data_IF_624168985885
#
_entry.id   IF_624168985885
#
_cell.length_a   1.000
_cell.length_b   1.000
_cell.length_c   1.000
_cell.angle_alpha   90.00
_cell.angle_beta   90.00
_cell.angle_gamma   90.00
#
_symmetry.space_group_name_H-M   'P 1'
#
loop_
_entity.id
_entity.type
_entity.pdbx_description
1 polymer ?
#
# COMPACT_ATOMS: atom_id res chain seq x y z
N UNK A 1 32.68 36.14 -21.40
CA UNK A 1 34.37 36.18 -21.95
C UNK A 1 34.13 34.42 -21.54
N UNK A 2 33.58 33.85 -22.66
CA UNK A 2 33.69 32.53 -23.57
C UNK A 2 34.53 31.61 -23.58
N UNK A 3 33.75 30.74 -23.76
CA UNK A 3 34.60 28.93 -23.98
C UNK A 3 35.64 28.59 -24.60
N UNK A 4 36.65 27.74 -24.04
CA UNK A 4 37.61 26.90 -24.19
C UNK A 4 37.48 25.91 -23.34
N UNK A 5 37.76 24.21 -23.44
CA UNK A 5 38.31 23.51 -24.98
C UNK A 5 37.14 22.16 -25.22
N UNK A 6 37.68 21.65 -26.31
CA UNK A 6 36.88 20.73 -26.72
C UNK A 6 38.03 19.79 -27.39
N UNK A 7 37.71 18.27 -27.36
CA UNK A 7 38.31 17.12 -27.85
C UNK A 7 39.57 16.26 -27.63
N UNK A 8 39.90 15.22 -27.56
CA UNK A 8 40.50 14.10 -27.89
C UNK A 8 40.50 12.58 -27.45
N UNK A 9 39.77 11.50 -28.23
CA UNK A 9 40.68 10.56 -29.06
C UNK A 9 40.05 9.53 -29.23
N UNK A 10 39.63 9.00 -30.22
CA UNK A 10 39.33 7.75 -30.32
C UNK A 10 40.75 6.81 -31.00
N UNK A 11 40.55 5.73 -30.18
CA UNK A 11 41.94 4.99 -30.93
C UNK A 11 41.38 3.76 -30.93
N UNK A 12 41.42 2.88 -31.94
CA UNK A 12 40.76 1.35 -32.72
C UNK A 12 41.92 0.98 -31.89
N UNK A 13 41.44 -0.69 -31.62
CA UNK A 13 42.20 -2.10 -31.70
C UNK A 13 41.29 -2.63 -31.92
N UNK A 14 41.57 -3.27 -33.31
CA UNK A 14 41.61 -4.47 -34.31
C UNK A 14 42.25 -6.05 -33.15
N UNK A 15 41.35 -6.52 -33.69
CA UNK A 15 42.69 -8.58 -32.85
C UNK A 15 41.85 -8.99 -32.55
N UNK A 16 41.23 -10.19 -33.59
CA UNK A 16 41.48 -11.23 -33.82
C UNK A 16 41.56 -12.52 -32.50
N UNK A 17 41.22 -13.64 -32.51
CA UNK A 17 41.40 -14.93 -33.07
C UNK A 17 40.34 -16.49 -33.07
N UNK A 18 40.33 -16.87 -33.82
CA UNK A 18 39.17 -18.12 -34.06
C UNK A 18 40.20 -19.25 -33.04
N UNK A 19 39.27 -19.74 -32.38
CA UNK A 19 39.94 -21.22 -31.85
C UNK A 19 38.83 -21.94 -31.78
N UNK A 20 38.36 -22.73 -32.26
CA UNK A 20 37.72 -24.17 -32.45
C UNK A 20 37.96 -25.13 -31.44
N UNK A 21 37.18 -25.63 -30.42
CA UNK A 21 37.34 -25.95 -29.66
C UNK A 21 36.11 -27.17 -29.34
N UNK A 22 36.38 -28.05 -30.03
CA UNK A 22 35.03 -29.57 -30.09
C UNK A 22 35.19 -30.46 -28.71
N UNK A 23 34.25 -30.25 -27.84
CA UNK A 23 34.15 -30.93 -26.65
C UNK A 23 32.46 -31.88 -27.09
N UNK A 24 33.11 -33.31 -26.61
CA UNK A 24 32.69 -34.81 -26.74
C UNK A 24 31.63 -34.84 -26.16
N UNK A 25 30.59 -35.47 -26.31
CA UNK A 25 29.01 -35.95 -25.75
C UNK A 25 29.76 -37.01 -24.41
N UNK A 26 29.31 -36.55 -23.30
CA UNK A 26 29.62 -37.94 -22.44
C UNK A 26 28.58 -38.16 -21.71
N UNK A 27 27.50 -39.23 -22.40
CA UNK A 27 26.67 -40.07 -21.40
C UNK A 27 26.95 -40.41 -19.82
N UNK A 28 25.90 -40.23 -19.01
CA UNK A 28 25.99 -40.81 -17.84
C UNK A 28 24.65 -40.74 -17.00
N UNK A 29 24.34 -42.05 -17.47
CA UNK A 29 23.24 -42.61 -16.32
C UNK A 29 23.62 -42.72 -15.28
N UNK A 30 22.62 -42.08 -14.27
CA UNK A 30 22.76 -42.97 -12.99
C UNK A 30 21.42 -43.13 -12.37
N UNK A 31 20.71 -43.95 -12.44
CA UNK A 31 19.69 -43.87 -11.29
C UNK A 31 20.41 -44.60 -9.92
N UNK A 32 19.44 -44.07 -8.87
CA UNK A 32 19.54 -45.01 -8.16
C UNK A 32 18.27 -44.40 -6.62
N UNK A 33 17.89 -45.31 -6.95
CA UNK A 33 16.81 -45.74 -5.46
C UNK A 33 16.08 -44.43 -4.45
N UNK A 34 14.77 -45.06 -4.66
CA UNK A 34 13.74 -45.04 -4.05
C UNK A 34 13.88 -45.86 -2.49
N UNK A 35 13.65 -44.94 -1.80
CA UNK A 35 13.22 -45.74 -0.30
C UNK A 35 11.85 -44.85 0.74
N UNK A 36 10.90 -46.08 0.58
CA UNK A 36 9.47 -45.97 1.29
C UNK A 36 9.54 -45.39 2.90
N UNK A 37 8.57 -44.40 3.03
CA UNK A 37 8.14 -44.32 4.40
C UNK A 37 6.45 -44.33 4.63
N UNK A 38 6.24 -45.41 5.13
CA UNK A 38 4.83 -45.36 5.59
C UNK A 38 4.74 -44.93 7.39
N UNK A 39 3.95 -44.46 6.90
CA UNK A 39 3.28 -43.73 8.29
C UNK A 39 1.92 -43.77 8.83
N UNK A 40 0.95 -44.67 9.20
CA UNK A 40 -0.31 -45.03 9.89
C UNK A 40 -0.48 -43.64 10.57
N UNK A 41 -1.75 -43.09 10.14
CA UNK A 41 -2.52 -41.88 10.93
C UNK A 41 -4.09 -41.47 10.90
N UNK A 42 -5.04 -42.97 12.07
CA UNK A 42 -5.65 -42.81 13.03
C UNK A 42 -7.10 -41.75 12.63
N UNK A 43 -7.81 -43.13 12.21
CA UNK A 43 -9.70 -42.80 12.54
C UNK A 43 -9.88 -41.63 13.55
N UNK A 44 -10.53 -40.84 12.81
CA UNK A 44 -10.87 -40.33 14.27
C UNK A 44 -12.34 -39.96 14.13
N UNK A 45 -13.57 -40.58 14.68
CA UNK A 45 -14.75 -40.77 14.82
C UNK A 45 -15.73 -39.50 14.96
N UNK A 46 -16.99 -39.18 14.20
CA UNK A 46 -18.15 -39.03 15.08
C UNK A 46 -18.17 -37.50 15.73
N UNK A 47 -19.24 -36.76 15.36
CA UNK A 47 -20.17 -36.33 16.47
C UNK A 47 -21.17 -35.51 15.37
N UNK A 48 -22.35 -36.41 15.30
CA UNK A 48 -23.78 -36.15 14.88
C UNK A 48 -24.12 -34.72 16.13
N UNK A 49 -24.72 -33.47 15.86
CA UNK A 49 -25.46 -32.78 16.67
C UNK A 49 -26.72 -32.79 15.76
N UNK A 50 -27.69 -33.13 16.54
CA UNK A 50 -29.42 -32.88 16.23
C UNK A 50 -29.30 -31.58 16.88
N UNK A 51 -29.91 -30.94 16.10
CA UNK A 51 -30.52 -29.61 16.84
C UNK A 51 -32.07 -28.96 16.48
N UNK A 52 -33.08 -29.28 17.14
CA UNK A 52 -34.25 -29.50 16.89
C UNK A 52 -34.93 -28.61 16.54
N UNK A 53 -35.89 -28.74 15.75
CA UNK A 53 -37.31 -28.06 15.36
C UNK A 53 -38.36 -27.42 16.41
N UNK A 54 -38.28 -25.95 16.47
CA UNK A 54 -39.09 -25.28 17.11
C UNK A 54 -40.27 -24.34 15.92
N UNK A 55 -41.11 -25.38 15.90
CA UNK A 55 -42.77 -24.68 15.13
C UNK A 55 -42.97 -23.72 16.38
N UNK A 56 -43.39 -22.75 15.91
CA UNK A 56 -44.77 -21.55 16.38
C UNK A 56 -45.77 -21.52 14.95
N UNK A 57 -46.89 -22.46 14.94
CA UNK A 57 -48.03 -22.19 14.68
C UNK A 57 -48.53 -21.22 15.76
N UNK A 58 -49.67 -20.52 14.95
CA UNK A 58 -50.77 -19.33 15.13
C UNK A 58 -50.67 -18.37 16.09
N UNK A 59 -51.40 -17.65 15.08
CA UNK A 59 -52.45 -17.21 15.49
C UNK A 59 -53.69 -16.60 14.35
N UNK A 60 -54.59 -16.98 14.25
CA UNK A 60 -56.60 -16.96 13.29
C UNK A 60 -56.06 -15.57 13.12
N UNK A 61 -57.50 -15.32 12.01
CA UNK A 61 -58.47 -15.25 11.41
C UNK A 61 -59.60 -13.83 12.28
N UNK A 62 -59.44 -12.83 11.73
CA UNK A 62 -60.67 -12.29 11.94
C UNK A 62 -60.80 -11.27 10.49
N UNK A 63 -61.63 -11.79 9.38
CA UNK A 63 -62.75 -11.19 8.59
C UNK A 63 -63.48 -10.79 9.26
N UNK A 64 -63.74 -9.27 9.22
CA UNK A 64 -65.06 -8.50 8.61
C UNK A 64 -65.21 -7.57 7.46
N UNK A 65 -65.96 -7.58 6.73
CA UNK A 65 -65.79 -6.68 5.52
C UNK A 65 -67.51 -5.94 6.17
N UNK A 66 -67.32 -4.72 6.82
CA UNK A 66 -67.79 -3.51 6.96
C UNK A 66 -67.80 -2.56 5.91
N UNK A 67 -69.12 -3.17 5.32
CA UNK A 67 -69.56 -1.63 4.38
C UNK A 67 -70.07 -0.35 4.86
N UNK A 68 -69.92 0.61 3.34
CA UNK A 68 -70.39 2.07 4.15
C UNK A 68 -69.85 3.12 4.95
N UNK A 69 -70.12 4.13 4.16
CA UNK A 69 -70.41 5.29 3.29
C UNK A 69 -69.39 6.08 2.68
N UNK A 70 -69.77 6.20 1.15
CA UNK A 70 -69.09 7.85 0.56
C UNK A 70 -69.25 8.82 1.08
N UNK A 71 -68.18 9.70 1.28
CA UNK A 71 -68.44 10.99 1.84
C UNK A 71 -67.12 11.65 1.53
N UNK A 72 -67.70 12.88 0.45
CA UNK A 72 -67.01 13.62 -0.20
C UNK A 72 -65.36 14.24 -0.08
N UNK A 73 -64.61 14.29 -1.11
CA UNK A 73 -63.48 14.79 -1.36
C UNK A 73 -63.40 16.37 -0.90
N UNK A 74 -63.09 16.49 0.28
CA UNK A 74 -62.25 18.28 0.51
C UNK A 74 -60.77 18.08 0.69
N UNK A 75 -60.77 18.80 -0.81
CA UNK A 75 -59.66 19.52 -1.12
C UNK A 75 -58.29 19.49 -0.15
N UNK A 76 -58.03 18.64 0.61
CA UNK A 76 -56.80 18.87 1.76
C UNK A 76 -55.57 19.47 0.80
N UNK A 77 -55.11 20.74 0.62
CA UNK A 77 -54.52 21.77 0.08
C UNK A 77 -53.09 21.16 1.03
N UNK A 78 -52.25 20.60 -0.29
CA UNK A 78 -50.40 19.91 -0.39
C UNK A 78 -50.33 21.03 0.55
N UNK A 79 -49.86 21.31 1.56
CA UNK A 79 -49.03 22.29 2.16
C UNK A 79 -47.52 21.52 1.80
N UNK A 80 -46.58 22.19 0.85
CA UNK A 80 -45.54 22.23 0.55
C UNK A 80 -45.04 22.56 1.71
N UNK A 81 -44.96 21.52 2.76
CA UNK A 81 -43.67 21.53 3.43
C UNK A 81 -42.34 21.48 3.33
N UNK A 82 -41.68 22.93 3.18
CA UNK A 82 -40.05 22.75 2.70
C UNK A 82 -39.75 21.83 3.69
N UNK A 83 -39.38 20.75 3.45
CA UNK A 83 -38.37 19.66 4.88
C UNK A 83 -37.27 20.73 4.45
N UNK A 84 -36.96 21.37 5.96
CA UNK A 84 -35.54 21.66 6.38
C UNK A 84 -35.01 20.13 6.71
N UNK A 85 -34.18 19.91 6.04
CA UNK A 85 -32.92 18.76 6.09
C UNK A 85 -32.27 18.91 7.02
N UNK A 86 -33.04 18.62 8.33
CA UNK A 86 -32.05 18.64 9.41
C UNK A 86 -30.72 17.64 9.20
N UNK A 87 -29.91 18.13 9.36
CA UNK A 87 -28.05 18.05 9.37
C UNK A 87 -28.23 16.40 10.59
N UNK A 88 -28.21 15.70 10.12
CA UNK A 88 -28.45 14.44 11.25
C UNK A 88 -26.85 14.20 10.78
N UNK A 89 -25.89 13.86 12.14
CA UNK A 89 -25.10 12.86 12.22
C UNK A 89 -25.02 11.09 12.00
N UNK A 90 -23.82 10.50 11.37
CA UNK A 90 -24.50 8.98 10.81
C UNK A 90 -23.32 8.25 11.71
N UNK A 91 -22.79 7.51 12.48
CA UNK A 91 -21.84 6.89 12.62
C UNK A 91 -21.59 5.61 11.54
N UNK A 92 -20.40 6.06 10.98
CA UNK A 92 -19.88 5.09 9.75
C UNK A 92 -18.77 3.77 10.81
N UNK A 93 -18.71 2.55 10.93
CA UNK A 93 -18.15 2.11 10.85
C UNK A 93 -17.84 1.62 9.92
N UNK A 94 -16.04 1.76 9.88
CA UNK A 94 -15.27 1.27 8.47
C UNK A 94 -14.31 0.09 8.78
N UNK A 95 -14.43 -0.93 8.04
CA UNK A 95 -14.17 -2.33 8.35
C UNK A 95 -12.96 -2.70 7.15
N UNK A 96 -11.64 -2.70 7.60
CA UNK A 96 -10.86 -2.59 6.50
C UNK A 96 -10.34 -4.53 6.57
N UNK A 97 -10.34 -5.20 5.47
CA UNK A 97 -9.85 -6.70 5.92
C UNK A 97 -8.32 -6.61 4.90
N UNK A 98 -7.51 -7.86 5.63
CA UNK A 98 -6.68 -7.78 4.44
C UNK A 98 -6.70 -8.56 3.37
N UNK A 99 -5.64 -9.05 2.13
CA UNK A 99 -5.58 -9.84 1.58
C UNK A 99 -5.47 -11.00 2.04
N UNK A 100 -4.48 -11.50 3.11
CA UNK A 100 -4.39 -12.31 3.79
C UNK A 100 -5.43 -12.77 4.73
N UNK A 101 -5.91 -12.41 5.46
CA UNK A 101 -7.45 -12.61 6.12
C UNK A 101 -8.76 -12.87 5.03
N UNK A 102 -8.70 -12.22 3.84
CA UNK A 102 -9.72 -12.66 2.71
C UNK A 102 -8.88 -14.32 2.25
N UNK A 103 -8.22 -14.86 2.43
CA UNK A 103 -7.81 -16.42 2.00
C UNK A 103 -7.80 -17.02 3.13
N UNK A 104 -8.36 -16.48 4.47
CA UNK A 104 -8.70 -17.28 5.36
C UNK A 104 -10.46 -17.67 5.19
N UNK A 105 -11.01 -18.57 6.25
CA UNK A 105 -12.37 -19.14 5.95
C UNK A 105 -13.10 -18.35 6.79
N UNK A 106 -14.47 -17.85 6.91
CA UNK A 106 -15.32 -16.73 7.44
C UNK A 106 -15.49 -17.00 8.80
N UNK A 107 -14.69 -18.19 9.55
CA UNK A 107 -15.18 -18.36 11.05
C UNK A 107 -13.54 -18.08 11.51
N UNK A 108 -12.25 -18.66 10.79
CA UNK A 108 -10.89 -18.84 11.25
C UNK A 108 -10.51 -16.80 10.90
N UNK A 109 -11.08 -15.96 10.22
CA UNK A 109 -10.48 -14.86 9.65
C UNK A 109 -11.11 -14.00 10.65
N UNK A 110 -9.49 -13.24 11.72
CA UNK A 110 -9.42 -12.65 12.17
C UNK A 110 -9.99 -11.41 12.40
N UNK A 111 -10.09 -10.66 13.53
CA UNK A 111 -10.99 -9.23 13.62
C UNK A 111 -10.32 -8.34 12.29
N UNK A 112 -11.38 -7.58 11.76
CA UNK A 112 -10.74 -6.50 10.78
C UNK A 112 -10.49 -5.07 11.35
N UNK A 113 -9.45 -4.91 11.03
CA UNK A 113 -8.58 -3.40 11.21
C UNK A 113 -9.95 -2.41 11.26
N UNK A 114 -10.74 -1.92 12.27
CA UNK A 114 -12.23 -0.99 12.21
C UNK A 114 -11.93 0.13 12.60
N UNK A 115 -12.73 1.02 12.42
CA UNK A 115 -12.68 2.86 13.23
C UNK A 115 -13.88 3.37 12.69
N UNK A 116 -14.67 4.75 13.55
CA UNK A 116 -15.25 5.06 13.80
C UNK A 116 -15.20 6.30 13.37
N UNK A 117 -15.97 6.54 12.42
CA UNK A 117 -16.06 7.58 11.43
C UNK A 117 -17.89 8.76 11.61
N UNK A 118 -17.73 9.83 12.39
CA UNK A 118 -18.63 10.77 12.24
C UNK A 118 -19.28 11.17 10.94
N UNK A 119 -20.53 10.88 10.04
CA UNK A 119 -20.44 11.90 8.69
C UNK A 119 -21.83 12.56 8.68
N UNK A 120 -21.60 13.57 8.24
CA UNK A 120 -22.81 14.40 7.67
C UNK A 120 -23.66 14.00 6.94
N UNK A 121 -24.80 13.99 7.42
CA UNK A 121 -25.75 14.11 6.54
C UNK A 121 -26.05 14.18 4.98
N UNK A 122 -25.30 15.44 4.76
CA UNK A 122 -25.29 16.74 3.87
C UNK A 122 -23.88 16.35 3.04
N UNK A 123 -22.51 15.55 3.60
CA UNK A 123 -21.47 15.34 3.11
C UNK A 123 -21.36 14.84 1.90
N UNK A 124 -20.63 15.17 0.78
CA UNK A 124 -20.93 14.91 -0.37
C UNK A 124 -19.72 13.64 -0.71
N UNK A 125 -20.21 12.31 -1.30
CA UNK A 125 -19.48 10.94 -1.61
C UNK A 125 -18.39 11.26 -1.38
N UNK A 126 -17.50 12.20 -1.94
CA UNK A 126 -16.18 12.51 -2.36
C UNK A 126 -15.18 12.07 -0.93
N UNK A 127 -15.99 13.01 0.24
CA UNK A 127 -15.66 13.16 1.28
C UNK A 127 -15.70 11.64 2.23
N UNK A 128 -16.55 10.83 1.78
CA UNK A 128 -16.38 9.44 2.58
C UNK A 128 -15.75 8.39 1.82
N UNK A 129 -15.25 8.70 0.28
CA UNK A 129 -14.43 7.62 -0.27
C UNK A 129 -12.87 8.19 0.13
N UNK A 130 -12.70 9.73 0.25
CA UNK A 130 -11.43 9.59 1.14
C UNK A 130 -11.19 9.15 2.29
N UNK A 131 -11.84 9.17 3.28
CA UNK A 131 -11.84 8.86 4.17
C UNK A 131 -12.19 7.44 4.36
N UNK A 132 -12.31 7.01 3.30
CA UNK A 132 -12.31 4.89 3.50
C UNK A 132 -10.42 5.03 2.90
N UNK A 133 -10.30 5.74 1.52
CA UNK A 133 -8.72 5.57 1.33
C UNK A 133 -7.94 6.16 2.24
N UNK A 134 -7.88 6.95 3.27
CA UNK A 134 -7.22 7.46 4.65
C UNK A 134 -7.08 6.31 5.40
N UNK A 135 -8.10 5.35 5.42
CA UNK A 135 -7.98 4.39 6.22
C UNK A 135 -7.75 2.82 5.96
N UNK A 136 -7.78 2.59 4.38
CA UNK A 136 -7.02 1.79 3.51
C UNK A 136 -5.17 1.53 3.50
N UNK A 137 -5.09 3.00 3.32
CA UNK A 137 -3.75 3.56 3.63
C UNK A 137 -3.02 3.50 5.13
N UNK A 138 -3.48 3.49 5.85
CA UNK A 138 -3.19 3.48 7.72
C UNK A 138 -3.38 1.82 7.90
N UNK A 139 -4.09 1.16 7.05
CA UNK A 139 -4.67 -0.52 7.53
C UNK A 139 -3.36 -1.38 7.07
N UNK A 140 -3.37 -0.99 5.39
CA UNK A 140 -3.07 -2.14 4.38
C UNK A 140 -1.69 -1.45 4.03
N UNK A 141 -1.36 0.09 3.90
CA UNK A 141 0.15 0.79 3.17
C UNK A 141 0.33 0.37 2.18
N UNK A 142 -0.57 0.15 1.25
CA UNK A 142 -0.35 0.06 -0.63
C UNK A 142 0.21 0.88 -1.30
N UNK A 143 0.98 0.22 -1.94
CA UNK A 143 1.38 1.17 -2.90
C UNK A 143 1.26 1.92 -3.69
N UNK A 144 -0.11 1.43 -4.34
CA UNK A 144 -1.27 2.20 -5.20
C UNK A 144 -2.55 2.45 -4.97
N UNK A 145 -3.02 3.31 -4.34
CA UNK A 145 -4.46 3.65 -3.76
C UNK A 145 -4.86 4.03 -5.13
N UNK A 146 -5.74 2.42 -5.48
CA UNK A 146 -6.84 2.63 -6.41
C UNK A 146 -8.14 2.41 -6.21
N UNK A 147 -9.67 2.60 -5.88
CA UNK A 147 -10.76 2.41 -5.18
C UNK A 147 -11.14 1.20 -6.05
N UNK A 148 -10.90 0.58 -7.49
CA UNK A 148 -11.33 -0.13 -8.38
C UNK A 148 -10.65 -1.47 -8.32
N UNK A 149 -9.77 -1.54 -6.89
CA UNK A 149 -8.25 -2.39 -6.59
C UNK A 149 -9.38 -3.06 -5.18
N UNK A 150 -10.37 -2.71 -4.90
CA UNK A 150 -11.57 -2.92 -3.64
C UNK A 150 -12.43 -2.82 -3.73
N UNK A 151 -13.29 -3.77 -3.42
CA UNK A 151 -14.62 -4.30 -3.34
C UNK A 151 -15.34 -3.37 -1.67
N UNK A 152 -15.96 -2.36 -1.51
CA UNK A 152 -16.36 -1.97 -0.76
C UNK A 152 -17.97 -2.09 -0.74
N UNK A 153 -18.48 -2.84 0.45
CA UNK A 153 -19.95 -3.23 0.61
C UNK A 153 -20.36 -2.49 1.75
N UNK A 154 -21.49 -2.11 2.49
CA UNK A 154 -22.32 -1.59 3.59
C UNK A 154 -23.41 -2.77 4.24
N UNK A 155 -23.64 -2.27 5.14
CA UNK A 155 -24.57 -2.81 6.10
C UNK A 155 -25.28 -1.96 6.71
N UNK A 156 -26.75 -1.90 7.15
CA UNK A 156 -27.30 -0.85 7.86
C UNK A 156 -27.99 -1.57 8.72
N UNK A 157 -27.54 -2.04 10.27
CA UNK A 157 -27.74 -2.85 11.53
C UNK A 157 -29.80 -2.78 11.08
N UNK A 158 -30.40 -3.59 11.49
CA UNK A 158 -31.77 -3.63 11.39
C UNK A 158 -32.61 -3.36 9.98
N UNK A 159 -32.07 -2.62 9.00
CA UNK A 159 -32.60 -2.42 7.32
C UNK A 159 -31.64 -2.88 6.52
N UNK A 160 -30.80 -3.16 6.07
CA UNK A 160 -29.71 -4.30 5.01
C UNK A 160 -29.04 -5.10 6.45
N UNK A 161 -29.80 -6.20 6.02
CA UNK A 161 -28.67 -7.28 6.68
C UNK A 161 -28.23 -7.76 5.38
N UNK A 162 -28.37 -7.99 4.63
CA UNK A 162 -27.42 -8.26 3.06
C UNK A 162 -26.54 -7.14 2.73
N UNK A 163 -24.98 -7.56 2.77
CA UNK A 163 -23.84 -6.24 1.91
C UNK A 163 -23.92 -6.12 0.86
N UNK A 164 -24.76 -4.49 0.83
CA UNK A 164 -24.76 -4.16 -0.56
C UNK A 164 -23.40 -3.31 -1.19
N UNK A 165 -23.48 -3.65 -2.58
CA UNK A 165 -21.84 -2.98 -2.99
C UNK A 165 -21.94 -1.18 -2.97
N UNK A 166 -21.04 -1.15 -2.67
CA UNK A 166 -20.25 0.14 -2.88
C UNK A 166 -19.98 1.11 -3.42
N UNK A 167 -20.53 1.22 -5.24
CA UNK A 167 -19.66 1.34 -6.13
C UNK A 167 -20.15 3.17 -7.19
N UNK A 168 -21.05 3.50 -6.52
CA UNK A 168 -21.66 4.53 -7.29
C UNK A 168 -22.37 5.92 -6.06
N UNK A 169 -22.51 7.17 -7.14
CA UNK A 169 -23.28 7.76 -5.91
C UNK A 169 -24.34 7.28 -5.53
N UNK A 170 -25.45 6.96 -5.99
CA UNK A 170 -26.65 6.56 -6.10
C UNK A 170 -26.74 5.19 -5.17
N UNK A 171 -25.66 4.62 -4.43
CA UNK A 171 -25.72 3.58 -3.93
C UNK A 171 -25.23 3.96 -2.15
N UNK A 172 -24.55 5.54 -2.28
CA UNK A 172 -24.33 5.90 -1.26
C UNK A 172 -25.16 6.94 -0.65
N UNK A 173 -26.21 7.22 -1.64
CA UNK A 173 -27.57 8.04 -1.26
C UNK A 173 -28.76 7.12 -0.51
N UNK A 174 -28.51 5.89 -1.05
CA UNK A 174 -29.60 4.88 -0.81
C UNK A 174 -29.03 4.59 0.53
N UNK A 175 -27.70 4.58 1.12
CA UNK A 175 -26.79 4.80 2.45
C UNK A 175 -27.80 5.04 3.43
N UNK A 176 -27.04 6.78 3.09
CA UNK A 176 -27.89 8.37 3.96
C UNK A 176 -29.26 8.08 3.95
N UNK A 177 -29.98 7.48 3.10
CA UNK A 177 -31.40 7.79 3.35
C UNK A 177 -31.77 6.48 4.31
N UNK A 178 -31.36 5.31 3.87
CA UNK A 178 -31.57 4.25 5.03
C UNK A 178 -30.86 4.36 6.35
N UNK A 179 -30.14 5.09 6.60
CA UNK A 179 -29.30 5.13 8.15
C UNK A 179 -29.78 6.69 8.46
N UNK A 180 -30.39 7.32 7.97
CA UNK A 180 -31.12 8.24 8.31
C UNK A 180 -32.70 8.10 8.88
N UNK A 181 -33.68 7.16 8.04
CA UNK A 181 -34.61 6.24 8.46
C UNK A 181 -34.48 5.91 10.04
N UNK A 182 -33.60 5.41 10.39
CA UNK A 182 -33.39 4.89 12.04
C UNK A 182 -33.69 5.96 12.64
N UNK A 183 -34.59 5.91 14.09
CA UNK A 183 -35.22 6.73 14.78
C UNK A 183 -33.91 6.75 15.67
N UNK A 184 -33.46 5.93 16.06
CA UNK A 184 -33.21 5.83 17.67
C UNK A 184 -31.14 6.35 17.47
N UNK A 185 -30.74 5.83 16.19
CA UNK A 185 -29.37 6.20 16.12
C UNK A 185 -28.85 5.68 14.33
N UNK A 186 -28.46 6.97 13.70
CA UNK A 186 -28.12 6.41 12.55
C UNK A 186 -27.16 6.01 12.32
N UNK A 187 -26.69 4.23 12.07
CA UNK A 187 -25.44 3.75 12.47
C UNK A 187 -25.52 2.91 10.84
N UNK A 188 -24.17 2.94 10.25
CA UNK A 188 -23.67 2.13 8.93
C UNK A 188 -22.46 1.45 9.24
N UNK A 189 -22.24 0.36 8.60
CA UNK A 189 -20.87 -0.19 8.88
C UNK A 189 -20.77 -0.68 7.01
N UNK A 190 -19.46 0.06 6.97
CA UNK A 190 -19.07 -0.04 5.40
C UNK A 190 -17.20 -0.78 5.70
N UNK A 191 -18.07 -2.23 4.89
CA UNK A 191 -16.54 -3.62 4.73
C UNK A 191 -15.98 -3.21 3.41
N UNK A 192 -14.50 -2.79 3.62
CA UNK A 192 -13.81 -3.14 2.64
C UNK A 192 -12.87 -4.33 2.01
N UNK A 193 -12.91 -5.00 1.63
CA UNK A 193 -12.13 -6.44 0.69
C UNK A 193 -11.34 -5.76 -0.57
N UNK A 194 -9.90 -6.36 -0.52
CA UNK A 194 -9.21 -6.06 -1.53
C UNK A 194 -9.83 -7.23 -2.70
N UNK A 195 -9.64 -6.66 -3.61
CA UNK A 195 -10.07 -7.36 -4.78
C UNK A 195 -9.04 -8.71 -4.86
N UNK A 196 -8.90 -10.22 -5.14
CA UNK A 196 -8.03 -10.62 -6.17
C UNK A 196 -7.35 -10.06 -7.05
N UNK A 197 -6.21 -9.33 -6.79
CA UNK A 197 -5.35 -8.93 -8.22
C UNK A 197 -4.87 -10.53 -8.98
N UNK A 198 -6.32 -10.65 -10.01
CA UNK A 198 -5.51 -11.82 -11.17
C UNK A 198 -4.90 -11.83 -11.14
N UNK A 199 -3.39 -11.29 -10.82
CA UNK A 199 -2.19 -11.87 -11.07
C UNK A 199 -2.01 -13.34 -10.77
N UNK A 200 -1.49 -13.86 -11.97
CA UNK A 200 -0.53 -14.65 -12.40
C UNK A 200 -0.63 -16.11 -11.44
N UNK A 201 -1.91 -17.14 -12.05
CA UNK A 201 -1.49 -18.11 -11.70
C UNK A 201 -0.03 -19.00 -12.93
N UNK A 202 1.31 -18.44 -12.25
CA UNK A 202 1.92 -19.13 -13.31
C UNK A 202 3.21 -19.39 -11.69
N UNK A 203 2.99 -20.55 -11.58
CA UNK A 203 4.50 -21.24 -10.66
C UNK A 203 4.23 -21.22 -9.24
N UNK A 204 3.07 -21.90 -8.92
CA UNK A 204 3.02 -22.75 -7.70
C UNK A 204 2.32 -23.78 -7.97
N UNK A 205 3.41 -25.10 -8.46
CA UNK A 205 3.42 -26.22 -8.53
C UNK A 205 4.35 -26.98 -8.14
N UNK A 206 4.68 -27.21 -6.38
CA UNK A 206 5.60 -27.98 -5.98
C UNK A 206 4.88 -28.64 -4.94
N UNK A 207 4.66 -29.91 -5.32
CA UNK A 207 4.79 -30.98 -3.92
C UNK A 207 3.01 -31.33 -3.96
N UNK A 208 2.37 -32.44 -4.61
CA UNK A 208 2.95 -33.65 -4.38
C UNK A 208 2.23 -34.23 -2.46
N UNK A 209 1.41 -34.83 -2.54
CA UNK A 209 1.02 -36.44 -3.09
C UNK A 209 -0.43 -37.25 -2.61
N UNK A 210 -0.46 -37.67 -4.03
CA UNK A 210 -1.63 -38.47 -4.42
C UNK A 210 -1.80 -39.40 -5.44
N UNK A 211 -2.14 -40.89 -5.48
CA UNK A 211 -1.38 -41.70 -6.78
C UNK A 211 -2.73 -41.89 -7.66
N UNK A 212 -2.30 -41.74 -9.40
CA UNK A 212 -2.61 -42.29 -10.14
C UNK A 212 -4.01 -42.07 -10.14
N UNK A 213 -4.24 -41.46 -11.86
CA UNK A 213 -5.09 -41.84 -12.68
C UNK A 213 -4.85 -41.52 -13.95
N UNK A 214 -3.81 -41.80 -14.80
CA UNK A 214 -3.71 -42.22 -16.50
C UNK A 214 -4.17 -40.70 -17.64
N UNK A 215 -2.96 -40.76 -18.33
CA UNK A 215 -2.68 -40.13 -19.24
C UNK A 215 -4.09 -39.81 -20.27
N UNK A 216 -3.98 -38.04 -19.98
CA UNK A 216 -4.23 -37.36 -21.36
C UNK A 216 -3.01 -36.47 -21.38
N UNK A 217 -2.21 -36.88 -22.86
CA UNK A 217 -1.01 -35.55 -23.10
C UNK A 217 -1.72 -34.56 -23.18
N UNK A 218 -1.61 -33.26 -22.84
CA UNK A 218 -2.41 -32.55 -22.59
C UNK A 218 -0.61 -31.96 -23.22
N UNK A 219 -1.02 -31.47 -24.47
CA UNK A 219 0.02 -30.66 -25.75
C UNK A 219 0.20 -29.32 -24.83
N UNK A 220 1.14 -28.81 -24.33
CA UNK A 220 1.52 -27.37 -23.56
C UNK A 220 1.73 -26.88 -24.95
N UNK A 221 0.31 -26.00 -25.06
CA UNK A 221 -0.13 -24.92 -25.93
C UNK A 221 0.79 -24.01 -26.14
N UNK A 222 1.97 -23.85 -26.75
CA UNK A 222 2.96 -22.61 -27.14
C UNK A 222 2.41 -21.37 -27.02
N UNK A 223 2.43 -20.36 -25.92
CA UNK A 223 1.95 -19.32 -25.82
C UNK A 223 1.93 -18.61 -27.18
N UNK A 224 1.09 -17.86 -27.95
CA UNK A 224 1.27 -17.41 -28.94
C UNK A 224 2.21 -16.02 -28.35
N UNK A 225 3.33 -15.54 -29.56
CA UNK A 225 3.88 -13.81 -29.31
C UNK A 225 3.55 -12.82 -28.53
N UNK A 226 1.75 -12.82 -29.54
CA UNK A 226 1.07 -12.04 -29.06
C UNK A 226 0.53 -11.64 -27.99
N UNK A 227 0.28 -12.17 -27.18
CA UNK A 227 0.39 -12.72 -25.17
C UNK A 227 1.13 -11.70 -24.48
N UNK A 228 2.67 -11.70 -25.36
CA UNK A 228 3.35 -10.88 -24.31
C UNK A 228 3.15 -9.65 -24.06
N UNK A 229 3.05 -8.62 -22.88
CA UNK A 229 3.46 -7.49 -22.90
C UNK A 229 4.63 -6.80 -23.61
N UNK A 230 4.53 -5.80 -23.91
CA UNK A 230 5.19 -5.06 -24.93
C UNK A 230 6.84 -4.76 -24.18
N UNK A 231 6.55 -4.35 -22.70
CA UNK A 231 7.65 -4.35 -21.48
C UNK A 231 8.55 -5.81 -21.19
N UNK A 232 7.41 -6.45 -21.51
CA UNK A 232 8.30 -7.82 -21.37
C UNK A 232 9.35 -8.73 -22.27
N UNK A 233 8.68 -7.96 -23.79
CA UNK A 233 9.74 -7.97 -24.92
C UNK A 233 11.20 -7.52 -24.72
N UNK A 234 11.30 -6.58 -24.61
CA UNK A 234 12.53 -5.83 -24.35
C UNK A 234 13.65 -6.36 -22.81
N UNK A 235 12.89 -6.85 -21.98
CA UNK A 235 13.49 -7.12 -20.85
C UNK A 235 13.96 -8.36 -21.20
N UNK A 236 13.13 -9.96 -21.80
CA UNK A 236 13.69 -10.83 -21.98
C UNK A 236 14.76 -10.78 -23.15
N UNK A 237 14.45 -9.51 -24.31
CA UNK A 237 15.75 -9.42 -24.84
C UNK A 237 17.32 -9.14 -24.15
N UNK A 238 17.34 -8.26 -23.71
CA UNK A 238 18.25 -8.08 -22.47
C UNK A 238 18.67 -8.81 -21.42
N UNK A 239 18.00 -9.87 -21.35
CA UNK A 239 18.22 -11.51 -20.16
C UNK A 239 18.98 -12.12 -21.25
N UNK A 240 18.39 -12.45 -22.50
CA UNK A 240 18.82 -13.15 -23.50
C UNK A 240 20.52 -12.74 -23.85
N UNK A 241 20.54 -11.63 -24.31
CA UNK A 241 22.06 -10.55 -23.94
C UNK A 241 23.01 -11.18 -22.73
N UNK A 242 22.47 -11.20 -21.68
CA UNK A 242 23.42 -11.14 -20.59
C UNK A 242 23.79 -12.82 -20.06
N UNK A 243 22.88 -13.38 -20.63
CA UNK A 243 23.57 -15.11 -20.63
C UNK A 243 24.14 -15.55 -21.86
N UNK A 244 24.22 -14.27 -22.92
CA UNK A 244 25.34 -15.03 -24.07
C UNK A 244 26.52 -14.34 -23.60
N UNK A 245 26.39 -13.56 -23.37
CA UNK A 245 27.88 -12.62 -22.38
C UNK A 245 28.44 -13.11 -21.15
N UNK A 246 27.48 -13.83 -20.41
CA UNK A 246 27.93 -14.36 -18.84
C UNK A 246 28.03 -15.94 -18.44
N UNK A 247 27.79 -16.47 -20.36
CA UNK A 247 28.37 -18.06 -20.01
C UNK A 247 29.38 -18.04 -19.44
N UNK A 248 29.04 -19.66 -18.07
CA UNK A 248 30.80 -19.74 -18.08
C UNK A 248 31.50 -20.55 -18.73
N UNK A 249 32.83 -19.98 -18.28
CA UNK A 249 33.65 -20.51 -19.60
C UNK A 249 34.09 -21.86 -18.77
N UNK A 250 34.07 -22.38 -18.08
CA UNK A 250 34.35 -23.25 -17.42
C UNK A 250 33.22 -24.47 -17.01
N UNK A 251 32.24 -25.10 -17.84
CA UNK A 251 31.46 -26.24 -17.38
C UNK A 251 31.95 -27.31 -16.86
N UNK A 252 31.36 -27.35 -15.55
CA UNK A 252 32.14 -28.11 -14.24
C UNK A 252 32.81 -27.62 -13.46
N UNK A 253 33.34 -26.39 -13.36
CA UNK A 253 34.19 -25.61 -12.80
C UNK A 253 33.18 -25.44 -11.40
N UNK A 254 33.81 -25.33 -9.72
CA UNK A 254 33.18 -24.86 -8.76
C UNK A 254 32.19 -24.17 -8.43
N UNK A 255 31.60 -24.06 -9.23
CA UNK A 255 30.59 -22.33 -9.41
C UNK A 255 29.27 -23.57 -9.60
N UNK A 256 29.04 -24.16 -10.77
CA UNK A 256 28.60 -25.35 -10.78
C UNK A 256 27.52 -24.56 -11.90
N UNK A 257 26.73 -23.52 -12.22
CA UNK A 257 26.22 -22.34 -12.62
C UNK A 257 26.58 -22.65 -14.10
N UNK A 258 25.69 -22.49 -14.72
CA UNK A 258 25.66 -22.18 -16.12
C UNK A 258 26.21 -21.30 -17.00
N UNK A 259 25.67 -19.97 -15.90
CA UNK A 259 26.03 -18.39 -16.08
C UNK A 259 26.43 -17.71 -14.73
N UNK A 260 27.46 -17.24 -14.90
CA UNK A 260 28.63 -16.78 -14.05
C UNK A 260 29.40 -15.13 -14.19
N UNK A 261 28.73 -14.05 -13.58
CA UNK A 261 29.63 -13.03 -13.46
C UNK A 261 31.00 -13.16 -12.53
N UNK A 262 32.28 -12.84 -13.45
CA UNK A 262 33.76 -12.88 -13.25
C UNK A 262 33.95 -11.45 -13.13
N UNK A 263 34.70 -10.66 -11.58
CA UNK A 263 35.11 -9.48 -11.74
C UNK A 263 36.42 -9.52 -11.96
N UNK A 264 36.34 -8.22 -12.99
CA UNK A 264 37.85 -8.10 -13.34
C UNK A 264 39.37 -7.92 -12.44
N UNK A 265 38.59 -7.93 -11.18
CA UNK A 265 39.47 -7.78 -10.05
C UNK A 265 40.21 -8.82 -9.15
N UNK A 266 38.98 -9.85 -9.32
CA UNK A 266 39.15 -10.82 -8.57
C UNK A 266 38.38 -12.24 -9.23
N UNK A 267 39.18 -13.14 -9.46
CA UNK A 267 38.74 -14.57 -10.51
C UNK A 267 37.62 -15.25 -9.99
N UNK A 268 37.23 -14.94 -8.73
CA UNK A 268 35.87 -15.62 -8.28
C UNK A 268 34.55 -15.23 -8.82
N UNK A 269 34.26 -16.72 -9.19
CA UNK A 269 32.95 -16.73 -9.95
C UNK A 269 32.01 -16.99 -9.69
N UNK A 270 30.75 -15.75 -9.83
CA UNK A 270 29.63 -15.40 -9.16
C UNK A 270 28.74 -16.32 -9.74
N UNK A 271 28.07 -16.87 -9.40
CA UNK A 271 27.05 -18.03 -9.59
C UNK A 271 25.41 -16.69 -10.06
N UNK A 272 25.00 -16.73 -10.99
CA UNK A 272 24.09 -15.79 -11.87
C UNK A 272 22.46 -16.66 -11.77
N UNK A 273 22.11 -17.01 -10.88
CA UNK A 273 20.30 -17.39 -11.19
C UNK A 273 19.87 -16.19 -11.66
N UNK A 274 18.70 -17.02 -12.14
CA UNK A 274 17.67 -16.31 -12.77
C UNK A 274 16.89 -14.79 -12.36
N UNK A 275 17.00 -14.53 -11.33
CA UNK A 275 16.46 -13.60 -10.26
C UNK A 275 17.77 -12.12 -10.45
N UNK A 276 19.18 -12.36 -10.64
CA UNK A 276 19.67 -12.07 -11.10
C UNK A 276 20.08 -11.41 -12.19
N UNK A 277 19.37 -12.15 -13.27
CA UNK A 277 19.34 -11.42 -14.72
C UNK A 277 17.98 -10.35 -14.80
N UNK A 278 17.34 -10.96 -14.28
CA UNK A 278 16.26 -10.31 -14.68
C UNK A 278 16.42 -8.69 -13.82
N UNK A 279 16.21 -8.56 -12.89
CA UNK A 279 17.22 -7.15 -12.08
C UNK A 279 17.95 -6.69 -12.93
N UNK A 280 19.14 -7.27 -13.22
CA UNK A 280 19.87 -6.63 -14.22
C UNK A 280 19.34 -6.18 -15.18
N UNK A 281 18.52 -6.85 -16.01
CA UNK A 281 18.38 -6.54 -17.29
C UNK A 281 17.36 -5.08 -16.96
N UNK A 282 16.09 -5.22 -15.76
CA UNK A 282 15.30 -4.83 -15.16
C UNK A 282 16.17 -3.21 -14.97
N UNK A 283 17.35 -3.06 -14.61
CA UNK A 283 18.09 -1.85 -14.27
C UNK A 283 18.79 -1.16 -15.45
N UNK A 284 19.26 -2.07 -16.70
CA UNK A 284 19.77 -1.98 -17.88
C UNK A 284 18.32 -1.13 -18.73
N UNK A 285 17.21 -1.58 -18.42
CA UNK A 285 16.24 -0.81 -19.11
C UNK A 285 15.97 0.55 -18.57
N UNK A 286 16.21 1.24 -17.28
CA UNK A 286 15.99 2.18 -16.70
C UNK A 286 17.35 3.04 -16.99
N UNK A 287 18.38 2.50 -17.59
CA UNK A 287 19.35 3.78 -18.23
C UNK A 287 20.66 2.63 -17.75
N UNK A 288 21.89 3.24 -18.62
CA UNK A 288 23.23 2.99 -18.50
C UNK A 288 23.89 3.30 -17.18
N UNK A 289 23.51 4.52 -16.39
CA UNK A 289 23.61 4.91 -15.02
C UNK A 289 23.49 3.98 -13.87
N UNK A 290 22.37 2.90 -14.39
CA UNK A 290 21.96 1.74 -13.19
C UNK A 290 22.49 0.70 -13.51
N UNK A 291 22.44 0.30 -14.60
CA UNK A 291 23.42 -1.06 -14.85
C UNK A 291 23.51 -0.87 -16.70
N UNK A 292 24.70 -1.78 -16.62
CA UNK A 292 25.00 -1.96 -18.28
C UNK A 292 25.52 -3.22 -18.52
N UNK A 293 25.87 -3.80 -19.75
CA UNK A 293 25.99 -5.28 -20.09
C UNK A 293 27.10 -5.88 -19.19
N UNK A 294 28.13 -5.04 -18.67
CA UNK A 294 29.97 -5.13 -17.81
C UNK A 294 29.74 -4.75 -16.52
N UNK A 295 28.32 -3.93 -16.32
CA UNK A 295 28.17 -3.42 -14.39
C UNK A 295 26.96 -3.85 -14.01
N UNK A 296 26.74 -4.52 -13.33
CA UNK A 296 25.62 -5.52 -12.52
C UNK A 296 25.08 -4.44 -11.81
N UNK A 297 23.85 -3.96 -11.39
CA UNK A 297 23.08 -2.92 -10.61
C UNK A 297 23.54 -3.03 -8.94
N UNK A 298 23.61 -1.95 -8.53
CA UNK A 298 24.15 -1.89 -7.68
C UNK A 298 22.79 -1.84 -6.36
N UNK A 299 22.41 -3.56 -6.24
CA UNK A 299 21.17 -4.19 -5.13
C UNK A 299 21.76 -4.95 -4.44
N UNK A 300 21.18 -5.64 -3.49
CA UNK A 300 20.85 -6.67 -2.19
C UNK A 300 21.37 -8.06 -2.83
N UNK A 301 20.83 -8.49 -4.40
CA UNK A 301 21.65 -9.42 -5.05
C UNK A 301 23.05 -9.41 -5.92
N UNK A 302 23.12 -7.94 -6.09
CA UNK A 302 24.89 -7.98 -5.94
C UNK A 302 25.59 -7.62 -5.31
N UNK A 303 24.89 -7.12 -3.94
CA UNK A 303 25.93 -6.70 -2.52
C UNK A 303 27.12 -7.49 -2.33
N UNK A 304 27.02 -8.87 -2.96
CA UNK A 304 28.35 -10.22 -2.40
C UNK A 304 29.33 -9.96 -3.55
N UNK A 305 29.12 -9.00 -4.89
CA UNK A 305 30.13 -9.06 -5.86
C UNK A 305 30.84 -7.67 -5.21
N UNK A 306 30.27 -6.74 -5.09
CA UNK A 306 31.30 -5.48 -4.94
C UNK A 306 31.96 -5.38 -3.59
N UNK A 307 33.00 -5.65 -3.43
CA UNK A 307 33.50 -5.43 -1.95
C UNK A 307 33.53 -4.03 -1.68
N UNK A 308 33.63 -3.13 -2.47
CA UNK A 308 33.26 -1.77 -1.90
C UNK A 308 32.05 -1.73 -1.65
N UNK A 309 30.72 -2.69 -1.94
CA UNK A 309 29.68 -2.23 -1.09
C UNK A 309 29.42 -2.66 0.08
N UNK A 310 30.23 -3.70 0.40
CA UNK A 310 30.41 -4.88 1.78
C UNK A 310 31.24 -3.37 2.79
N UNK A 311 32.24 -3.02 2.03
CA UNK A 311 32.68 -2.25 3.09
C UNK A 311 32.28 -0.77 3.78
N UNK A 312 31.57 -0.51 2.22
CA UNK A 312 31.17 0.95 2.37
C UNK A 312 29.49 0.80 3.40
N UNK A 313 29.06 -0.21 3.72
CA UNK A 313 27.98 -0.70 4.69
C UNK A 313 28.43 -0.47 5.88
N UNK A 314 29.09 0.67 6.58
CA UNK A 314 28.99 0.37 7.57
C UNK A 314 27.86 0.12 8.87
N UNK A 315 28.03 -0.52 9.53
CA UNK A 315 27.12 -1.04 10.29
C UNK A 315 26.01 -0.15 11.05
N UNK A 316 26.21 1.23 10.81
CA UNK A 316 25.55 3.05 10.99
C UNK A 316 25.00 2.96 9.65
N UNK A 317 25.64 3.01 8.91
CA UNK A 317 24.89 3.23 7.51
C UNK A 317 23.61 2.05 7.42
N UNK A 318 24.32 0.90 7.07
CA UNK A 318 23.11 0.07 7.16
C UNK A 318 21.88 0.41 8.27
N UNK A 319 21.98 0.44 9.83
CA UNK A 319 20.89 1.13 10.60
C UNK A 319 20.22 2.16 10.47
N UNK A 320 21.42 3.36 9.48
CA UNK A 320 20.58 4.50 9.09
C UNK A 320 19.53 4.12 7.83
N UNK A 321 19.90 3.71 6.93
CA UNK A 321 19.32 3.49 5.91
C UNK A 321 17.90 1.91 6.66
N UNK A 322 17.51 1.25 6.94
CA UNK A 322 17.06 0.88 7.63
C UNK A 322 15.81 1.49 8.39
N UNK A 323 16.59 2.75 9.56
CA UNK A 323 15.42 3.66 9.85
C UNK A 323 15.09 4.37 8.82
N UNK A 324 15.38 4.69 7.72
CA UNK A 324 15.14 5.45 6.78
C UNK A 324 14.07 4.24 5.39
N UNK A 325 14.25 3.44 5.15
CA UNK A 325 13.59 2.44 4.76
C UNK A 325 12.15 2.14 5.20
N UNK A 326 11.83 2.48 6.41
CA UNK A 326 10.63 2.39 7.78
C UNK A 326 10.34 3.57 7.39
N UNK A 327 10.65 4.62 6.76
CA UNK A 327 9.81 5.71 6.46
C UNK A 327 9.80 6.18 4.81
N UNK A 328 8.30 6.22 4.90
CA UNK A 328 7.69 6.91 3.49
C UNK A 328 8.78 7.82 2.93
N UNK A 329 9.51 7.84 1.82
CA UNK A 329 9.96 9.06 1.25
C UNK A 329 9.30 9.67 0.32
N UNK A 330 8.78 10.80 0.83
CA UNK A 330 8.21 11.85 -0.63
C UNK A 330 8.10 13.00 0.08
N UNK A 331 7.83 13.74 1.28
CA UNK A 331 7.69 14.94 1.22
C UNK A 331 8.63 15.33 2.30
N UNK A 332 9.83 16.72 2.08
CA UNK A 332 10.34 17.77 2.76
C UNK A 332 9.50 17.37 4.18
N UNK A 333 10.89 17.16 5.23
CA UNK A 333 9.82 17.19 6.49
C UNK A 333 9.59 18.30 6.79
N UNK A 334 7.64 18.26 6.85
CA UNK A 334 6.93 19.41 7.30
C UNK A 334 6.62 18.84 8.77
N UNK A 335 7.37 19.71 9.89
CA UNK A 335 7.07 19.24 10.71
C UNK A 335 5.53 20.21 11.15
N UNK A 336 4.31 19.18 10.80
CA UNK A 336 3.43 20.19 11.19
C UNK A 336 2.78 19.89 12.13
N UNK A 337 3.75 20.78 13.31
CA UNK A 337 2.88 20.82 14.79
C UNK A 337 1.63 21.27 14.89
N UNK A 338 0.48 20.86 14.94
CA UNK A 338 -0.76 21.16 15.31
C UNK A 338 -0.50 21.38 16.47
N UNK A 339 -0.74 22.82 17.15
CA UNK A 339 -1.28 22.71 18.83
C UNK A 339 -2.61 22.43 18.99
N UNK A 340 -2.30 21.93 19.97
CA UNK A 340 -3.80 21.82 20.51
C UNK A 340 -4.48 23.22 21.22
N UNK A 341 -5.81 23.26 20.72
CA UNK A 341 -6.66 24.54 20.92
C UNK A 341 -6.59 24.64 22.96
N UNK A 342 -6.43 23.49 23.15
CA UNK A 342 -6.58 23.13 24.74
C UNK A 342 -5.36 23.55 25.67
N UNK A 343 -4.11 23.99 25.16
CA UNK A 343 -3.41 24.37 25.48
C UNK A 343 -3.11 25.81 25.43
N UNK A 344 -3.38 26.75 26.08
CA UNK A 344 -3.05 27.90 26.00
C UNK A 344 -2.12 28.51 26.96
N UNK A 345 -1.33 28.73 27.30
CA UNK A 345 -0.56 30.01 28.19
C UNK A 345 -1.15 30.70 28.94
N UNK A 346 -0.83 31.60 30.08
CA UNK A 346 -1.50 32.42 30.55
C UNK A 346 -1.68 34.04 29.21
N UNK A 347 -2.10 34.89 29.50
CA UNK A 347 -2.47 36.12 28.12
C UNK A 347 -1.18 36.56 28.67
N UNK A 348 -0.03 36.84 27.84
CA UNK A 348 0.70 37.95 27.88
C UNK A 348 0.74 38.98 26.99
N UNK A 349 1.07 39.97 27.00
CA UNK A 349 1.66 40.82 25.94
C UNK A 349 3.03 40.96 24.85
N UNK A 350 2.70 40.60 23.90
CA UNK A 350 3.96 40.11 23.19
C UNK A 350 5.46 40.85 23.46
N UNK A 351 5.16 41.87 24.32
CA UNK A 351 6.91 42.35 24.97
C UNK A 351 7.22 41.91 26.02
N UNK A 352 6.26 41.65 26.75
CA UNK A 352 6.20 40.40 28.23
C UNK A 352 6.81 38.78 27.64
N UNK A 353 6.23 38.55 26.45
CA UNK A 353 6.52 37.02 26.03
C UNK A 353 7.87 36.81 25.17
N UNK A 354 8.00 37.86 24.86
CA UNK A 354 9.71 38.26 24.04
C UNK A 354 10.71 38.22 25.15
N UNK A 355 10.41 38.88 25.96
CA UNK A 355 11.69 39.62 27.06
C UNK A 355 11.52 38.05 27.78
N UNK A 356 10.23 37.37 28.40
CA UNK A 356 10.17 36.41 29.28
C UNK A 356 11.27 35.22 28.70
N UNK A 357 11.09 35.14 27.44
CA UNK A 357 11.81 34.35 26.67
C UNK A 357 12.63 34.14 26.09
N UNK A 358 13.77 35.06 26.18
CA UNK A 358 14.66 35.76 25.47
C UNK A 358 15.28 35.69 23.96
N UNK A 359 13.60 36.50 23.75
CA UNK A 359 13.66 36.12 21.84
C UNK A 359 14.33 37.00 21.38
N UNK A 360 14.87 37.02 20.17
CA UNK A 360 15.39 38.43 19.26
C UNK A 360 14.56 39.70 18.73
N UNK A 361 14.97 40.90 19.63
CA UNK A 361 14.39 41.98 19.09
C UNK A 361 13.66 42.23 17.68
N UNK A 362 14.08 41.67 16.73
CA UNK A 362 13.96 41.43 15.40
C UNK A 362 12.21 40.43 15.35
N UNK A 363 12.15 39.32 15.71
CA UNK A 363 10.85 38.48 16.51
C UNK A 363 9.77 39.39 16.43
N UNK A 364 10.08 40.27 17.91
CA UNK A 364 9.60 40.85 18.58
C UNK A 364 8.46 42.19 17.73
N UNK A 365 9.67 43.04 16.76
CA UNK A 365 9.04 43.97 16.20
C UNK A 365 8.01 43.16 14.75
N UNK A 366 8.41 42.38 14.34
CA UNK A 366 7.77 41.26 13.41
C UNK A 366 5.93 41.24 14.01
N UNK A 367 5.85 40.77 15.07
CA UNK A 367 4.99 40.38 15.54
C UNK A 367 4.14 41.68 15.79
N UNK A 368 4.70 42.83 16.43
CA UNK A 368 4.13 43.93 16.48
C UNK A 368 3.62 44.59 15.30
N UNK A 369 4.34 44.25 13.24
CA UNK A 369 4.22 44.88 12.70
C UNK A 369 2.59 44.24 11.71
N UNK A 370 2.81 42.80 12.34
CA UNK A 370 1.49 42.27 11.81
C UNK A 370 0.35 42.37 12.99
N UNK A 371 0.68 43.40 13.80
CA UNK A 371 -0.57 43.78 14.71
C UNK A 371 -1.15 42.62 15.88
N UNK A 372 -0.03 41.77 16.04
CA UNK A 372 -0.47 40.58 17.29
C UNK A 372 0.00 41.25 18.58
N UNK A 373 -1.11 41.52 19.68
CA UNK A 373 -1.25 42.23 20.55
C UNK A 373 -1.08 41.55 21.73
N UNK A 374 -1.54 39.98 22.22
CA UNK A 374 -2.01 39.15 23.20
C UNK A 374 -1.52 37.54 22.48
N UNK A 375 -0.85 36.91 23.24
CA UNK A 375 0.16 35.42 22.96
C UNK A 375 -1.17 34.91 22.64
N UNK A 376 -2.44 34.85 22.93
CA UNK A 376 -3.48 34.35 22.64
C UNK A 376 -3.55 33.63 21.58
N UNK A 377 -3.29 34.83 20.12
CA UNK A 377 -3.51 34.39 19.33
C UNK A 377 -2.43 33.47 18.80
N UNK A 378 -1.70 33.21 19.13
CA UNK A 378 -0.75 32.23 18.73
C UNK A 378 -1.37 30.80 19.08
N UNK A 379 -2.19 30.39 19.30
CA UNK A 379 -2.98 29.49 19.14
C UNK A 379 -3.16 29.20 17.33
N UNK A 380 -3.93 30.25 16.79
CA UNK A 380 -4.71 30.50 15.72
C UNK A 380 -3.26 30.86 14.52
N UNK A 381 -1.99 30.52 14.79
CA UNK A 381 -1.27 31.35 13.85
C UNK A 381 -0.45 30.01 13.40
N UNK A 382 -0.94 29.73 12.04
CA UNK A 382 -0.38 28.56 11.23
C UNK A 382 1.28 28.86 10.70
N UNK A 383 1.71 27.61 11.21
CA UNK A 383 3.40 27.33 10.71
C UNK A 383 3.43 28.36 8.95
N UNK A 384 2.24 28.08 7.74
CA UNK A 384 2.40 28.95 6.54
C UNK A 384 2.46 30.18 7.03
N UNK A 385 1.99 30.99 8.05
CA UNK A 385 1.36 32.12 8.26
C UNK A 385 2.54 33.02 9.34
N UNK A 386 3.34 31.63 9.62
CA UNK A 386 5.05 32.37 10.11
C UNK A 386 5.86 32.91 9.19
N UNK A 387 5.85 31.46 7.87
CA UNK A 387 6.89 31.83 6.64
C UNK A 387 6.32 33.06 5.89
N UNK A 388 5.17 33.23 6.00
CA UNK A 388 4.62 34.54 5.52
C UNK A 388 5.11 35.96 5.75
N UNK A 389 5.00 35.65 7.11
CA UNK A 389 6.15 36.88 7.93
C UNK A 389 7.51 37.37 7.95
N UNK A 390 7.98 36.10 6.87
CA UNK A 390 9.08 36.28 6.05
C UNK A 390 10.15 35.72 7.56
N UNK A 391 9.82 35.10 8.63
CA UNK A 391 10.32 34.53 9.74
C UNK A 391 11.41 33.49 9.30
N UNK A 392 12.59 33.42 9.81
CA UNK A 392 13.82 32.21 8.98
C UNK A 392 13.45 31.04 10.07
N UNK A 393 14.06 29.95 9.31
CA UNK A 393 13.60 28.90 9.44
C UNK A 393 13.83 28.49 11.21
N UNK A 394 15.49 29.01 11.76
CA UNK A 394 15.96 29.21 12.98
C UNK A 394 14.55 29.60 14.02
N UNK A 395 14.49 30.93 13.64
CA UNK A 395 13.86 31.67 14.19
C UNK A 395 12.25 31.12 14.31
N UNK A 396 11.96 30.36 13.46
CA UNK A 396 10.76 29.56 13.58
C UNK A 396 10.40 28.70 14.68
N UNK A 397 11.76 28.07 15.27
CA UNK A 397 12.17 26.93 15.79
C UNK A 397 12.12 27.52 16.96
N UNK A 398 13.00 28.32 17.08
CA UNK A 398 12.83 29.38 18.87
C UNK A 398 11.11 29.84 19.29
N UNK A 399 10.72 30.17 18.43
CA UNK A 399 9.53 30.92 18.45
C UNK A 399 8.52 29.57 18.99
N UNK A 400 8.72 28.30 18.31
CA UNK A 400 8.25 27.21 18.89
C UNK A 400 8.27 26.40 20.24
N UNK A 401 9.96 26.32 20.41
CA UNK A 401 10.13 26.18 21.64
C UNK A 401 10.07 27.43 22.79
N UNK A 402 9.95 28.70 22.67
CA UNK A 402 9.07 29.63 23.31
C UNK A 402 7.89 29.26 24.20
N UNK A 403 6.41 29.06 23.09
CA UNK A 403 5.37 28.80 23.19
C UNK A 403 5.47 27.43 23.57
N UNK A 404 6.09 26.41 23.55
CA UNK A 404 6.05 24.83 24.34
C UNK A 404 5.98 25.57 25.75
N UNK A 405 7.42 26.36 26.13
CA UNK A 405 7.71 26.38 26.92
C UNK A 405 6.63 27.25 28.42
N UNK A 406 6.46 28.41 27.19
CA UNK A 406 4.84 28.88 27.97
C UNK A 406 4.02 28.73 27.82
N UNK A 407 2.94 27.55 27.24
CA UNK A 407 2.11 26.89 27.31
C UNK A 407 2.14 25.68 28.43
N UNK A 408 3.20 25.56 28.89
CA UNK A 408 3.57 24.07 30.08
C UNK A 408 3.57 24.93 31.55
N UNK A 409 3.56 26.77 31.63
CA UNK A 409 3.80 27.51 32.84
C UNK A 409 1.98 27.56 33.23
N UNK A 410 0.87 27.65 32.64
CA UNK A 410 -0.35 27.72 32.70
C UNK A 410 -0.50 26.15 32.96
#
# INVERSE_FOLDING_TARGET
>A
ITKSIAKIAAQDLDGSDDEDLDITMVDSDDDEANEDSEKDGVDNEKEESDDEEEDDEDDEDDDEPVVVPAKRKRGKGKKIIEKVLLVREITVTIAVYSAAQMKESRTSRGSPASEIYILNSDEPWDTLKAQVGVRICSALNPVILDFDNYNMTFTVPRRISDPVKLSSEDHYKHLLTTALGIKTSATARVIVEPKPVANDKENDDAGDNGPKAKNGGEKTKVRKERDILPGNVALNEKIGLLRDKWRCPTPGGPCGSEHCFVHPTDPEHFPLAQAHMESWAAAWLKGPQFADINKPPNNELFDKINPASLAARSPLLQRRLDLNQKAPVNQTPTININFPPEIAGPSLTIDNFCKGYNLDDEICTRFKQNRFKTTDAFAFVAMAQLTAMEFMVGEIAELQVAIGKWAVIA
#
